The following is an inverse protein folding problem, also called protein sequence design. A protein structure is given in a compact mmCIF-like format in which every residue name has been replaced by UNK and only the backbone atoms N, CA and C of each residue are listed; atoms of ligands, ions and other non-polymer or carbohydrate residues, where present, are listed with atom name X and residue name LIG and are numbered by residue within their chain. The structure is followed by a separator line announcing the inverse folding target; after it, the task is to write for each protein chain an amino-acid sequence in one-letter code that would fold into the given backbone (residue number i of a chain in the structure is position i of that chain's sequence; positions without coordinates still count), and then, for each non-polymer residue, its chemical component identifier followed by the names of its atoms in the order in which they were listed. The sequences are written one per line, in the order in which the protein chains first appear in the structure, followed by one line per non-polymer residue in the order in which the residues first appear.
data_IF_433047519524
#
_entry.id   IF_433047519524
#
_cell.length_a   1.000
_cell.length_b   1.000
_cell.length_c   1.000
_cell.angle_alpha   90.00
_cell.angle_beta   90.00
_cell.angle_gamma   90.00
#
_symmetry.space_group_name_H-M   'P 1'
#
loop_
_entity.id
_entity.type
_entity.pdbx_description
1 polymer ?
#
# COMPACT_ATOMS: atom_id res chain seq x y z
N UNK A 1 -29.02 -21.06 4.70
CA UNK A 1 -28.10 -20.81 3.63
C UNK A 1 -27.34 -22.26 3.58
N UNK A 2 -27.61 -23.66 2.10
CA UNK A 2 -26.94 -24.74 2.03
C UNK A 2 -25.33 -24.18 1.95
N UNK A 3 -24.50 -24.76 2.73
CA UNK A 3 -22.97 -24.92 3.03
C UNK A 3 -22.90 -25.02 1.49
N UNK A 4 -22.55 -24.10 0.15
CA UNK A 4 -21.98 -25.20 -1.03
C UNK A 4 -21.32 -25.93 -0.43
N UNK A 5 -20.62 -27.26 -0.37
CA UNK A 5 -19.65 -27.56 -0.38
C UNK A 5 -18.54 -27.82 -1.62
N UNK A 6 -17.77 -26.73 -1.33
CA UNK A 6 -16.93 -26.12 -1.74
C UNK A 6 -15.59 -27.46 -1.93
N UNK A 7 -15.67 -27.83 -3.12
CA UNK A 7 -15.01 -28.95 -3.81
C UNK A 7 -13.20 -28.60 -3.69
N UNK A 8 -12.40 -29.36 -3.24
CA UNK A 8 -10.81 -28.63 -3.33
C UNK A 8 -10.70 -29.14 -4.79
N UNK A 9 -9.63 -28.69 -5.28
CA UNK A 9 -9.10 -28.76 -6.53
C UNK A 9 -7.84 -28.80 -6.32
N UNK A 10 -7.38 -30.09 -7.07
CA UNK A 10 -5.75 -30.85 -7.19
C UNK A 10 -5.55 -31.01 -8.65
N UNK A 11 -4.73 -30.05 -9.05
CA UNK A 11 -4.44 -30.11 -10.71
C UNK A 11 -3.36 -31.04 -11.16
N UNK A 12 -2.40 -30.91 -9.90
CA UNK A 12 -1.02 -32.34 -10.35
C UNK A 12 -1.57 -33.62 -9.34
N UNK A 13 -1.54 -34.65 -9.36
CA UNK A 13 -1.55 -35.43 -8.04
C UNK A 13 -0.69 -35.39 -6.91
N UNK A 14 -0.72 -35.24 -5.47
CA UNK A 14 -0.01 -35.14 -4.45
C UNK A 14 0.27 -33.54 -3.96
N UNK A 15 0.31 -32.89 -4.90
CA UNK A 15 0.76 -31.12 -5.01
C UNK A 15 -0.86 -30.57 -4.88
N UNK A 16 -1.14 -29.60 -3.43
CA UNK A 16 -1.77 -28.72 -3.49
C UNK A 16 -1.73 -27.26 -4.50
N UNK A 17 -2.23 -26.70 -4.68
CA UNK A 17 -2.31 -25.31 -5.63
C UNK A 17 -2.75 -24.21 -4.40
N UNK A 18 -1.18 -23.72 -4.44
CA UNK A 18 -0.91 -22.60 -3.51
C UNK A 18 0.10 -21.91 -3.64
N UNK A 19 0.18 -20.41 -3.06
CA UNK A 19 1.17 -19.26 -3.35
C UNK A 19 2.39 -19.46 -1.93
N UNK A 20 3.71 -19.31 -2.79
CA UNK A 20 4.57 -19.88 -2.14
C UNK A 20 4.61 -18.95 -0.83
N UNK A 21 4.89 -19.50 0.42
CA UNK A 21 5.36 -18.50 1.98
C UNK A 21 4.04 -19.25 2.73
N UNK A 22 2.81 -19.06 1.87
CA UNK A 22 1.31 -18.44 2.26
C UNK A 22 1.09 -20.38 3.06
N UNK A 23 1.89 -20.84 3.92
CA UNK A 23 1.24 -22.06 4.59
C UNK A 23 -0.20 -21.86 5.09
N UNK A 24 -0.11 -20.63 6.41
CA UNK A 24 -1.21 -20.29 6.71
C UNK A 24 -2.24 -18.97 6.19
N UNK A 25 -2.99 -18.91 6.13
CA UNK A 25 -3.72 -17.90 5.05
C UNK A 25 -5.35 -18.06 5.49
N UNK A 26 -5.97 -16.46 5.15
CA UNK A 26 -7.50 -16.97 5.17
C UNK A 26 -7.94 -17.13 4.39
N UNK A 27 -7.54 -17.32 3.28
CA UNK A 27 -8.03 -17.69 1.75
C UNK A 27 -7.17 -19.04 1.48
N UNK A 28 -7.74 -19.69 0.98
CA UNK A 28 -7.38 -21.42 1.02
C UNK A 28 -7.24 -21.87 -0.41
N UNK A 29 -6.02 -21.28 -0.61
CA UNK A 29 -5.81 -22.08 -2.51
C UNK A 29 -6.06 -23.60 -3.22
N UNK A 30 -6.72 -24.44 -2.16
CA UNK A 30 -7.30 -25.32 -2.76
C UNK A 30 -8.64 -25.22 -3.36
N UNK A 31 -8.82 -24.23 -3.05
CA UNK A 31 -10.57 -23.30 -3.29
C UNK A 31 -10.41 -22.66 -4.85
N UNK A 32 -11.23 -22.72 -5.98
CA UNK A 32 -11.06 -21.91 -7.16
C UNK A 32 -11.21 -20.29 -6.80
N UNK A 33 -11.92 -20.00 -5.53
CA UNK A 33 -12.56 -18.97 -5.66
C UNK A 33 -11.64 -17.91 -4.51
N UNK A 34 -10.88 -18.65 -4.25
CA UNK A 34 -9.50 -17.97 -4.00
C UNK A 34 -8.47 -17.86 -4.48
N UNK A 35 -8.60 -17.90 -5.92
CA UNK A 35 -8.05 -17.60 -7.35
C UNK A 35 -8.36 -16.27 -8.08
N UNK A 36 -9.72 -16.18 -8.00
CA UNK A 36 -10.75 -15.34 -8.25
C UNK A 36 -10.61 -13.83 -8.27
N UNK A 37 -11.68 -12.95 -8.69
CA UNK A 37 -12.19 -12.05 -8.62
C UNK A 37 -11.07 -11.10 -6.78
N UNK A 38 -10.25 -10.24 -7.50
CA UNK A 38 -9.78 -9.24 -6.70
C UNK A 38 -8.62 -10.21 -5.38
N UNK A 39 -8.46 -11.30 -5.14
CA UNK A 39 -7.97 -11.86 -4.25
C UNK A 39 -6.68 -12.79 -4.85
N UNK A 40 -6.11 -12.81 -5.94
CA UNK A 40 -5.05 -12.98 -6.21
C UNK A 40 -3.66 -11.58 -6.48
N UNK A 41 -4.78 -11.07 -6.50
CA UNK A 41 -3.91 -9.47 -6.99
C UNK A 41 -3.48 -9.28 -5.62
N UNK A 42 -4.32 -9.46 -4.76
CA UNK A 42 -3.69 -8.71 -2.95
C UNK A 42 -2.60 -10.11 -2.69
N UNK A 43 -2.60 -11.19 -2.71
CA UNK A 43 -2.02 -12.71 -2.70
C UNK A 43 -0.86 -12.90 -2.90
N UNK A 44 -0.72 -12.69 -4.34
CA UNK A 44 0.45 -12.83 -4.81
C UNK A 44 1.68 -11.60 -4.39
N UNK A 45 1.39 -10.55 -4.24
CA UNK A 45 2.89 -9.62 -4.03
C UNK A 45 3.07 -10.06 -2.42
N UNK A 46 2.18 -10.70 -1.60
CA UNK A 46 2.84 -11.10 0.11
C UNK A 46 3.81 -12.36 -0.43
N UNK A 47 3.42 -13.43 -1.37
CA UNK A 47 4.31 -14.27 -1.70
C UNK A 47 5.62 -14.34 -2.56
N UNK A 48 5.37 -13.07 -3.23
CA UNK A 48 6.57 -12.60 -4.45
C UNK A 48 7.57 -12.23 -2.97
N UNK A 49 7.21 -11.12 -1.94
CA UNK A 49 7.80 -10.72 -0.99
C UNK A 49 8.44 -12.37 -0.18
N UNK A 50 7.79 -13.30 0.07
CA UNK A 50 8.24 -14.66 0.82
C UNK A 50 9.71 -15.48 0.32
N UNK A 51 9.16 -14.94 -1.56
CA UNK A 51 10.24 -16.28 -2.41
C UNK A 51 11.19 -14.83 -2.16
N UNK A 52 11.11 -13.90 -2.55
CA UNK A 52 12.39 -12.67 -2.44
C UNK A 52 13.48 -12.82 -1.25
N UNK A 53 12.47 -13.42 0.33
CA UNK A 53 13.04 -13.11 1.42
C UNK A 53 13.88 -14.86 1.45
N UNK A 54 13.50 -16.02 0.40
CA UNK A 54 14.16 -17.21 0.12
C UNK A 54 15.45 -17.30 -0.46
N UNK A 55 15.53 -16.36 -1.27
CA UNK A 55 16.74 -15.83 -2.45
C UNK A 55 17.72 -14.60 -1.39
N UNK A 56 17.46 -14.07 -0.23
CA UNK A 56 18.34 -13.35 0.37
C UNK A 56 17.94 -11.84 -0.26
N UNK A 57 17.15 -11.53 -1.08
CA UNK A 57 16.30 -10.37 -1.56
C UNK A 57 15.48 -9.92 -0.61
N UNK A 58 15.79 -8.32 -0.74
CA UNK A 58 15.03 -7.47 0.90
C UNK A 58 14.68 -6.57 -0.84
N UNK A 59 13.18 -6.30 -0.58
CA UNK A 59 12.35 -5.22 -0.70
C UNK A 59 12.99 -3.68 -0.96
N UNK A 60 12.84 -2.70 -1.94
CA UNK A 60 13.59 -1.15 -1.71
C UNK A 60 12.51 -0.63 -0.97
N UNK A 61 12.99 -0.20 0.13
CA UNK A 61 11.89 0.61 1.19
C UNK A 61 12.25 2.52 0.79
N UNK A 62 11.31 2.95 0.52
CA UNK A 62 11.00 3.72 0.12
C UNK A 62 10.89 5.07 1.25
N UNK A 63 11.42 5.93 1.36
CA UNK A 63 11.70 6.56 2.63
C UNK A 63 11.96 8.05 2.70
N UNK A 64 11.63 9.10 3.64
CA UNK A 64 12.29 10.29 3.98
C UNK A 64 13.46 10.40 4.41
N UNK A 65 14.28 11.68 4.35
CA UNK A 65 14.94 12.19 5.46
C UNK A 65 14.65 13.04 6.37
N UNK A 66 15.20 13.68 7.06
CA UNK A 66 14.66 15.14 7.75
C UNK A 66 14.59 16.27 6.96
N UNK A 67 14.75 16.39 5.94
CA UNK A 67 14.62 17.36 4.90
C UNK A 67 13.35 16.99 3.92
N UNK A 68 12.64 15.77 4.14
CA UNK A 68 11.49 15.28 3.30
C UNK A 68 11.59 15.12 2.12
N UNK A 69 12.85 14.78 1.86
CA UNK A 69 13.70 14.68 0.45
C UNK A 69 13.69 13.00 0.27
N UNK A 70 13.45 12.12 -0.83
CA UNK A 70 13.08 10.58 -0.92
C UNK A 70 14.41 10.08 -0.69
N UNK A 71 14.30 8.89 -0.10
CA UNK A 71 15.63 8.21 0.13
C UNK A 71 15.53 6.39 0.27
N UNK A 72 16.28 6.05 -0.49
CA UNK A 72 16.08 4.03 -0.15
C UNK A 72 17.32 3.88 0.73
N UNK A 73 16.43 2.28 0.96
CA UNK A 73 16.62 1.48 1.87
C UNK A 73 16.51 0.32 1.39
N UNK A 74 17.24 -0.49 2.12
CA UNK A 74 16.53 -1.99 2.26
C UNK A 74 15.67 -2.38 3.53
N UNK A 75 14.63 -3.19 3.25
CA UNK A 75 13.61 -3.58 4.28
C UNK A 75 13.90 -4.96 3.95
N UNK A 76 14.34 -5.88 4.82
CA UNK A 76 14.15 -7.82 5.00
C UNK A 76 12.54 -7.74 5.20
N UNK A 77 12.29 -8.67 4.55
CA UNK A 77 10.94 -10.11 4.68
C UNK A 77 10.10 -9.76 5.70
N UNK A 78 11.14 -10.42 7.31
CA UNK A 78 10.83 -10.31 8.54
C UNK A 78 10.74 -8.79 9.08
N UNK A 79 10.85 -8.02 8.75
CA UNK A 79 10.99 -6.26 8.99
C UNK A 79 9.61 -6.16 8.05
N UNK A 80 9.54 -5.87 6.96
CA UNK A 80 8.20 -5.26 6.41
C UNK A 80 6.78 -6.41 7.06
N UNK A 81 6.86 -7.44 6.97
CA UNK A 81 5.96 -8.30 7.58
C UNK A 81 5.60 -8.92 9.11
N UNK A 82 6.54 -8.50 9.86
CA UNK A 82 6.89 -8.34 11.18
C UNK A 82 6.72 -9.71 11.94
N UNK A 83 7.14 -10.62 11.12
CA UNK A 83 7.56 -11.89 11.47
C UNK A 83 8.18 -12.77 9.95
N UNK A 84 8.92 -13.77 10.49
CA UNK A 84 9.48 -14.66 9.36
C UNK A 84 8.56 -14.75 8.21
N UNK A 85 8.67 -14.48 7.35
CA UNK A 85 7.40 -14.90 6.37
C UNK A 85 7.08 -16.72 6.08
N UNK A 86 8.41 -17.10 6.06
CA UNK A 86 8.43 -18.79 5.67
C UNK A 86 8.11 -19.67 7.07
N UNK A 87 8.24 -18.91 8.32
CA UNK A 87 7.84 -20.09 9.55
C UNK A 87 6.83 -20.27 9.73
N UNK A 88 6.65 -21.21 10.51
CA UNK A 88 4.97 -21.63 10.79
C UNK A 88 3.98 -20.66 11.54
N UNK A 89 4.78 -19.94 12.71
CA UNK A 89 3.49 -18.80 12.64
C UNK A 89 3.59 -18.28 11.81
N UNK A 90 3.50 -17.92 11.02
CA UNK A 90 2.75 -16.88 9.72
C UNK A 90 1.81 -17.21 9.20
N UNK A 91 0.81 -16.21 9.62
CA UNK A 91 -0.29 -16.29 9.12
C UNK A 91 -0.67 -14.88 8.46
N UNK A 92 -1.09 -15.50 7.05
CA UNK A 92 -1.41 -13.88 6.43
C UNK A 92 -3.33 -13.54 5.88
N UNK A 93 -2.98 -13.01 7.01
CA UNK A 93 -4.79 -12.75 6.56
C UNK A 93 -5.26 -11.50 6.08
N UNK A 94 -6.29 -12.09 5.01
CA UNK A 94 -6.34 -10.45 3.75
C UNK A 94 -7.86 -10.13 4.03
N UNK A 95 -7.66 -9.03 3.52
CA UNK A 95 -9.14 -7.31 3.77
C UNK A 95 -9.48 -8.17 5.03
N UNK A 96 -8.65 -7.86 6.49
CA UNK A 96 -8.95 -8.11 7.72
C UNK A 96 -9.04 -6.58 8.77
N UNK A 97 -9.23 -6.50 9.55
CA UNK A 97 -9.53 -5.98 10.50
C UNK A 97 -7.99 -5.12 11.39
N UNK A 98 -7.65 -4.61 11.21
CA UNK A 98 -6.56 -4.21 12.14
C UNK A 98 -6.51 -3.30 13.13
N UNK A 99 -6.70 -4.43 14.51
CA UNK A 99 -6.95 -3.83 15.29
C UNK A 99 -5.94 -2.76 16.68
N UNK A 100 -4.20 -2.66 15.83
CA UNK A 100 -3.73 -1.69 16.30
C UNK A 100 -4.38 -0.57 16.32
N UNK A 101 -4.65 0.00 14.99
CA UNK A 101 -5.09 1.43 14.58
C UNK A 101 -6.02 1.55 15.34
N UNK A 102 -7.41 0.76 15.22
CA UNK A 102 -8.90 0.50 15.34
C UNK A 102 -8.89 1.79 17.08
N UNK A 103 -8.22 2.01 17.81
CA UNK A 103 -8.28 2.67 18.82
C UNK A 103 -7.99 4.46 18.60
N UNK A 104 -7.62 4.82 17.35
CA UNK A 104 -7.26 6.26 16.66
C UNK A 104 -8.50 6.58 16.54
N UNK A 105 -10.06 6.00 15.82
CA UNK A 105 -10.51 6.50 15.06
C UNK A 105 -11.87 5.88 15.26
N UNK A 106 -12.68 6.37 14.46
CA UNK A 106 -14.45 5.92 14.40
C UNK A 106 -14.67 6.07 12.94
N UNK A 107 -15.71 5.11 12.80
CA UNK A 107 -15.92 5.03 11.00
C UNK A 107 -17.43 4.28 11.22
N UNK A 108 -18.35 4.80 10.76
CA UNK A 108 -19.59 3.90 10.06
C UNK A 108 -19.52 2.73 9.54
N UNK A 109 -18.48 2.26 9.22
CA UNK A 109 -18.04 0.81 8.78
C UNK A 109 -16.67 1.17 8.87
N UNK A 110 -16.15 -0.15 9.64
CA UNK A 110 -14.71 -0.71 9.97
C UNK A 110 -13.92 -0.84 8.88
N UNK A 111 -13.05 -0.64 8.24
CA UNK A 111 -12.30 -0.12 7.14
C UNK A 111 -11.01 -1.83 7.42
N UNK A 112 -10.90 -1.97 6.43
CA UNK A 112 -10.24 -3.31 5.89
C UNK A 112 -8.65 -2.89 5.63
N UNK A 113 -7.62 -3.63 6.27
CA UNK A 113 -6.49 -3.61 5.51
C UNK A 113 -6.18 -4.56 4.52
N UNK A 114 -5.40 -4.48 3.10
CA UNK A 114 -5.08 -5.57 1.98
C UNK A 114 -4.63 -6.65 2.64
N UNK A 115 -3.75 -6.38 3.52
CA UNK A 115 -2.62 -7.39 4.24
C UNK A 115 -2.64 -6.84 5.86
N UNK A 116 -3.12 -8.63 7.15
CA UNK A 116 -2.78 -8.32 7.61
C UNK A 116 -1.52 -9.36 8.27
N UNK A 117 -0.47 -9.32 8.87
CA UNK A 117 0.00 -10.62 9.18
C UNK A 117 -0.40 -10.69 10.56
N UNK A 118 -0.23 -12.19 10.97
CA UNK A 118 -0.83 -12.75 12.61
C UNK A 118 0.53 -13.45 12.68
N UNK A 119 0.97 -13.41 14.04
CA UNK A 119 1.96 -14.37 14.32
C UNK A 119 0.88 -15.12 15.59
N UNK A 120 0.46 -16.63 15.05
CA UNK A 120 -0.41 -17.89 15.18
C UNK A 120 -0.33 -17.64 16.61
N UNK A 121 1.28 -18.43 17.42
CA UNK A 121 1.50 -18.59 18.37
C UNK A 121 0.67 -17.46 19.85
N UNK A 122 1.39 -16.15 19.40
CA UNK A 122 0.48 -15.48 19.93
C UNK A 122 -1.04 -14.97 19.98
N UNK A 123 -1.16 -15.35 18.66
CA UNK A 123 -3.14 -14.51 17.93
C UNK A 123 -2.77 -12.63 17.85
N UNK A 124 -1.88 -12.38 17.62
CA UNK A 124 -1.10 -11.29 17.56
C UNK A 124 -1.08 -10.62 16.21
N UNK A 125 -1.41 -9.45 15.44
CA UNK A 125 -0.89 -8.85 14.37
C UNK A 125 -0.11 -8.23 14.27
N UNK A 126 1.18 -8.19 13.83
CA UNK A 126 2.51 -7.34 13.74
C UNK A 126 2.96 -7.03 12.70
N UNK A 127 2.30 -7.09 11.56
CA UNK A 127 1.81 -6.00 10.30
C UNK A 127 0.88 -5.56 9.55
N UNK A 128 0.31 -4.75 8.91
CA UNK A 128 -0.55 -4.57 8.50
C UNK A 128 0.00 -3.63 7.12
N UNK A 129 -0.63 -4.25 5.89
CA UNK A 129 0.24 -3.46 4.89
C UNK A 129 -1.47 -3.09 3.44
N UNK A 130 -1.15 -2.39 3.04
CA UNK A 130 -2.09 -1.96 1.96
C UNK A 130 -1.00 -2.43 0.49
N UNK A 131 -1.70 -2.90 -0.41
CA UNK A 131 -1.30 -3.89 -1.52
C UNK A 131 -1.47 -3.02 -2.74
N UNK A 132 -0.52 -2.38 -3.92
CA UNK A 132 -0.32 -2.48 -4.79
C UNK A 132 0.62 -3.01 -6.18
N UNK A 133 -0.28 -3.79 -6.93
CA UNK A 133 0.49 -4.72 -8.01
C UNK A 133 0.25 -3.99 -9.00
N UNK A 134 1.42 -3.18 -9.71
CA UNK A 134 1.64 -2.02 -10.60
C UNK A 134 2.08 -2.65 -11.57
N UNK A 135 2.03 -2.23 -12.81
CA UNK A 135 3.06 -2.50 -14.29
C UNK A 135 3.86 -1.30 -14.31
N UNK A 136 4.50 -1.64 -15.05
CA UNK A 136 5.48 -0.89 -15.15
C UNK A 136 6.12 -1.35 -16.69
N UNK A 137 6.45 -0.06 -17.26
CA UNK A 137 5.76 1.33 -17.17
C UNK A 137 4.38 1.38 -17.30
N UNK A 138 3.72 2.53 -16.91
CA UNK A 138 2.65 3.40 -17.40
C UNK A 138 2.56 3.79 -18.60
N UNK A 139 1.76 3.94 -18.82
CA UNK A 139 1.41 4.79 -20.30
C UNK A 139 2.11 6.08 -20.31
N UNK A 140 2.35 6.91 -19.48
CA UNK A 140 2.52 8.24 -19.65
C UNK A 140 4.26 8.16 -19.64
N UNK A 141 5.00 7.24 -19.36
CA UNK A 141 6.22 6.94 -19.30
C UNK A 141 7.00 5.38 -20.36
N UNK A 142 5.89 4.92 -20.99
CA UNK A 142 6.67 3.54 -21.62
C UNK A 142 7.36 4.04 -23.16
N UNK A 143 7.45 5.23 -23.47
CA UNK A 143 7.90 5.67 -24.70
C UNK A 143 9.28 6.15 -23.97
N UNK A 144 9.33 6.38 -22.79
CA UNK A 144 10.61 6.63 -22.39
C UNK A 144 11.97 5.62 -21.76
N UNK A 145 13.34 6.06 -21.39
CA UNK A 145 14.14 5.67 -21.27
C UNK A 145 14.10 4.36 -20.03
N UNK A 146 14.50 3.22 -19.61
CA UNK A 146 13.99 2.31 -18.61
C UNK A 146 13.88 3.42 -17.33
N UNK A 147 15.28 3.60 -17.02
CA UNK A 147 15.19 4.75 -16.00
C UNK A 147 13.87 5.80 -15.71
N UNK A 148 13.52 5.89 -16.39
CA UNK A 148 12.65 7.35 -16.34
C UNK A 148 11.34 6.84 -16.88
N UNK A 149 10.84 4.88 -16.18
CA UNK A 149 9.76 4.05 -16.23
C UNK A 149 8.67 4.82 -15.06
N UNK A 150 7.93 4.62 -15.01
CA UNK A 150 7.01 4.70 -13.32
C UNK A 150 5.74 3.95 -13.54
N UNK A 151 4.71 3.99 -12.90
CA UNK A 151 3.76 3.21 -12.49
C UNK A 151 2.97 4.27 -11.91
N UNK A 152 1.61 4.52 -12.36
CA UNK A 152 0.42 4.71 -12.08
C UNK A 152 0.09 4.38 -10.80
N UNK A 153 0.02 4.93 -9.82
CA UNK A 153 -0.43 4.44 -8.47
C UNK A 153 -1.85 5.06 -7.88
N UNK A 154 -3.06 4.37 -7.35
CA UNK A 154 -3.85 4.78 -6.80
C UNK A 154 -4.22 4.55 -5.79
N UNK A 155 -4.23 5.72 -4.78
CA UNK A 155 -4.45 5.58 -3.13
C UNK A 155 -5.95 5.96 -2.98
N UNK A 156 -6.08 4.73 -2.42
CA UNK A 156 -8.15 4.62 -1.66
C UNK A 156 -8.13 5.78 -0.65
N UNK A 157 -9.22 6.06 -0.14
CA UNK A 157 -9.27 7.22 1.22
C UNK A 157 -9.01 6.14 2.48
N UNK A 158 -9.60 4.57 2.35
CA UNK A 158 -9.48 4.09 3.71
C UNK A 158 -7.30 4.08 4.12
N UNK A 159 -6.20 4.12 2.69
CA UNK A 159 -5.10 4.12 2.95
C UNK A 159 -4.93 5.47 3.41
N UNK A 160 -5.28 6.69 3.48
CA UNK A 160 -5.04 7.72 4.27
C UNK A 160 -5.73 7.58 5.97
N UNK A 161 -6.56 7.02 5.97
CA UNK A 161 -6.73 6.48 7.19
C UNK A 161 -5.80 5.87 8.33
N UNK A 162 -4.97 4.72 7.47
CA UNK A 162 -3.74 3.92 7.98
C UNK A 162 -2.60 4.63 8.06
N UNK A 163 -2.49 5.97 7.19
CA UNK A 163 -1.39 6.93 7.13
C UNK A 163 -1.79 7.28 8.62
N UNK A 164 -2.53 8.00 8.96
CA UNK A 164 -3.13 8.88 10.15
C UNK A 164 -2.56 7.58 11.44
N UNK A 165 -3.21 6.86 10.97
CA UNK A 165 -3.38 5.81 12.59
C UNK A 165 -1.95 5.42 12.78
N UNK A 166 -1.03 5.48 11.72
CA UNK A 166 0.61 5.01 11.89
C UNK A 166 1.26 6.00 12.00
N UNK A 167 0.81 7.18 12.05
CA UNK A 167 1.44 8.54 12.48
C UNK A 167 0.89 8.79 13.97
N UNK A 168 -0.40 8.25 14.41
CA UNK A 168 -1.09 8.55 16.08
C UNK A 168 -0.38 7.71 16.33
N UNK A 169 0.06 6.55 16.12
CA UNK A 169 1.14 5.56 16.92
C UNK A 169 2.44 6.17 17.35
N UNK A 170 2.86 6.61 16.46
CA UNK A 170 4.54 7.26 16.64
C UNK A 170 4.06 8.13 18.26
N UNK A 171 2.79 8.52 18.25
CA UNK A 171 2.89 9.95 19.32
C UNK A 171 1.65 9.30 20.87
N UNK A 172 1.28 8.34 20.38
CA UNK A 172 0.38 8.01 21.57
C UNK A 172 0.91 8.07 22.62
N UNK A 173 2.25 9.04 23.25
CA UNK A 173 2.23 9.17 24.61
C UNK A 173 1.64 10.42 24.98
N UNK A 174 1.78 11.06 26.16
CA UNK A 174 1.06 12.20 26.65
C UNK A 174 1.76 13.81 25.90
N UNK A 175 3.39 12.98 26.16
CA UNK A 175 4.26 14.32 25.74
C UNK A 175 4.29 14.13 24.12
N UNK A 176 4.15 12.93 23.73
CA UNK A 176 3.92 12.85 22.15
C UNK A 176 2.76 13.29 21.75
N UNK A 177 1.59 13.74 21.71
CA UNK A 177 0.59 14.27 22.07
C UNK A 177 0.58 15.48 21.41
N UNK A 178 0.85 16.27 22.86
CA UNK A 178 1.69 17.79 23.28
C UNK A 178 2.22 18.05 21.61
N UNK A 179 3.71 16.87 21.64
CA UNK A 179 4.54 17.79 20.51
C UNK A 179 3.77 17.45 18.91
N UNK A 180 2.83 16.86 18.82
CA UNK A 180 2.43 16.53 17.44
C UNK A 180 1.15 18.16 17.69
N UNK A 181 1.01 18.54 18.39
CA UNK A 181 -0.44 19.64 18.86
C UNK A 181 0.51 20.58 18.47
N UNK A 182 1.51 20.79 19.07
CA UNK A 182 2.76 21.88 18.77
C UNK A 182 3.12 22.21 17.27
N UNK A 183 3.10 20.98 17.00
CA UNK A 183 3.79 20.55 15.10
C UNK A 183 2.74 21.23 14.16
N UNK A 184 1.20 20.83 14.58
CA UNK A 184 0.13 21.27 13.67
C UNK A 184 -0.42 22.54 13.63
N UNK A 185 0.56 23.59 14.69
CA UNK A 185 0.53 25.01 14.50
C UNK A 185 -1.69 25.55 14.70
N UNK A 186 -1.60 24.79 15.58
CA UNK A 186 -3.48 25.84 15.54
C UNK A 186 -3.94 26.33 14.35
N UNK A 187 -4.01 25.99 13.47
CA UNK A 187 -4.82 26.70 12.47
C UNK A 187 -6.33 26.46 12.09
N UNK A 188 -6.25 24.93 12.65
CA UNK A 188 -7.32 23.85 12.94
C UNK A 188 -8.70 25.07 14.27
N UNK A 189 -8.24 25.32 15.06
CA UNK A 189 -8.49 26.89 15.69
C UNK A 189 -9.65 27.95 14.67
N UNK A 190 -8.36 28.37 13.66
CA UNK A 190 -8.86 29.28 12.81
C UNK A 190 -9.88 28.86 11.32
N UNK A 191 -10.08 28.15 11.19
CA UNK A 191 -10.58 27.68 10.15
C UNK A 191 -12.45 27.20 10.62
N UNK A 192 -13.52 27.69 10.78
CA UNK A 192 -14.49 26.99 11.55
C UNK A 192 -15.04 26.30 10.88
N UNK A 193 -15.65 26.31 9.60
CA UNK A 193 -16.11 24.79 8.80
C UNK A 193 -15.32 24.48 7.53
N UNK A 194 -14.22 23.54 8.05
CA UNK A 194 -13.29 22.86 7.25
C UNK A 194 -14.36 22.41 5.89
N UNK A 195 -15.64 22.05 5.85
CA UNK A 195 -16.10 21.87 4.62
C UNK A 195 -16.13 22.84 3.33
N UNK A 196 -16.52 24.10 3.76
CA UNK A 196 -16.41 25.60 2.74
C UNK A 196 -14.97 25.71 2.56
N UNK A 197 -14.64 25.17 0.89
CA UNK A 197 -13.59 26.07 0.60
C UNK A 197 -12.55 26.87 0.63
N UNK A 198 -13.20 28.18 0.08
CA UNK A 198 -12.89 29.47 1.00
C UNK A 198 -12.64 29.56 2.08
N UNK A 199 -12.67 28.92 3.36
CA UNK A 199 -11.99 28.94 4.55
C UNK A 199 -11.02 28.16 4.59
N UNK A 200 -10.87 27.20 3.69
CA UNK A 200 -9.65 26.25 4.02
C UNK A 200 -8.40 27.07 2.65
N UNK A 201 -8.68 27.33 1.50
CA UNK A 201 -7.86 27.34 0.68
C UNK A 201 -6.81 28.21 1.07
N UNK A 202 -6.78 29.53 1.86
CA UNK A 202 -6.48 30.49 2.54
C UNK A 202 -5.13 29.43 3.22
N UNK A 203 -5.70 28.82 4.11
CA UNK A 203 -4.59 28.15 5.01
C UNK A 203 -3.99 26.92 4.78
N UNK A 204 -4.21 26.24 3.22
CA UNK A 204 -3.92 24.97 2.86
C UNK A 204 -1.89 25.01 2.87
N UNK A 205 -1.46 26.04 2.52
CA UNK A 205 0.30 26.90 2.74
C UNK A 205 0.52 26.24 4.09
N UNK A 206 -0.06 26.98 5.39
CA UNK A 206 -0.15 26.36 6.61
C UNK A 206 -0.34 24.78 6.79
N UNK A 207 -1.57 24.32 6.74
CA UNK A 207 -1.69 22.78 6.42
C UNK A 207 -0.74 22.28 6.15
N UNK A 208 0.18 22.29 4.81
CA UNK A 208 1.55 21.59 4.23
C UNK A 208 2.50 21.55 5.01
N UNK A 209 2.58 22.71 5.48
CA UNK A 209 4.27 23.10 6.44
C UNK A 209 3.98 22.26 7.81
N UNK A 210 2.83 22.08 8.41
CA UNK A 210 2.45 21.44 9.86
C UNK A 210 2.62 20.03 9.09
N UNK A 211 2.56 19.60 7.90
CA UNK A 211 2.57 17.98 7.81
C UNK A 211 3.71 17.82 7.58
N UNK A 212 4.73 18.70 6.83
CA UNK A 212 6.42 18.36 6.67
C UNK A 212 6.62 18.62 7.52
N UNK A 213 6.23 19.11 9.05
CA UNK A 213 7.31 19.26 9.90
C UNK A 213 6.85 17.45 10.89
N UNK A 214 5.45 17.72 10.88
CA UNK A 214 5.83 16.32 11.69
C UNK A 214 6.17 15.31 10.37
N UNK A 215 6.02 15.06 9.43
CA UNK A 215 7.14 14.07 8.30
C UNK A 215 8.50 13.92 9.02
N UNK A 216 9.26 15.15 8.60
CA UNK A 216 10.45 15.78 9.54
C UNK A 216 10.98 15.29 10.93
N UNK A 217 9.77 15.19 11.42
CA UNK A 217 10.01 14.79 13.17
C UNK A 217 9.62 13.20 13.06
N UNK A 218 9.43 12.11 12.18
CA UNK A 218 9.43 11.15 12.08
C UNK A 218 9.95 10.18 11.18
N UNK A 219 11.53 11.36 10.98
CA UNK A 219 12.17 10.68 9.86
C UNK A 219 12.79 9.13 10.47
N UNK A 220 12.81 8.89 11.73
CA UNK A 220 14.08 7.47 12.44
C UNK A 220 12.45 6.71 13.22
N UNK A 221 11.04 7.22 12.70
CA UNK A 221 10.43 5.98 13.07
C UNK A 221 9.45 5.60 12.21
N UNK A 222 9.91 5.94 10.77
CA UNK A 222 8.93 5.80 9.57
C UNK A 222 8.29 3.86 9.79
N UNK A 223 7.10 3.81 9.15
CA UNK A 223 6.93 2.22 8.91
C UNK A 223 6.69 2.13 7.90
N UNK A 224 6.73 0.63 7.03
CA UNK A 224 5.47 0.21 5.52
C UNK A 224 4.49 0.92 6.46
N UNK A 225 3.86 1.12 4.63
CA UNK A 225 2.58 1.49 4.63
C UNK A 225 1.77 0.63 3.29
N UNK A 226 2.48 0.89 2.54
CA UNK A 226 2.32 0.29 1.37
C UNK A 226 3.05 -0.87 0.80
N UNK A 227 3.02 -2.30 0.14
CA UNK A 227 3.45 -2.73 -0.55
C UNK A 227 3.23 -2.90 -2.29
N UNK A 228 4.37 -2.38 -2.93
CA UNK A 228 3.82 -2.05 -4.25
C UNK A 228 4.91 -3.02 -5.02
N UNK A 229 4.58 -4.51 -5.16
CA UNK A 229 5.27 -5.04 -6.60
C UNK A 229 4.84 -4.53 -7.93
N UNK A 230 6.10 -4.52 -8.56
CA UNK A 230 6.12 -4.36 -10.27
C UNK A 230 6.37 -5.35 -10.72
N UNK A 231 4.99 -4.73 -11.57
CA UNK A 231 5.53 -6.15 -12.59
C UNK A 231 5.72 -5.74 -14.50
N UNK A 232 7.45 -6.07 -15.11
CA UNK A 232 8.12 -5.12 -15.85
C UNK A 232 7.43 -5.76 -17.21
N UNK A 233 6.86 -4.59 -18.22
CA UNK A 233 6.73 -5.38 -19.55
C UNK A 233 7.42 -4.59 -20.41
N UNK A 234 7.42 -5.13 -21.93
CA UNK A 234 7.90 -4.75 -22.65
C UNK A 234 7.62 -3.69 -23.25
N UNK A 235 7.56 -2.76 -23.95
CA UNK A 235 7.16 -1.00 -24.07
C UNK A 235 6.11 -0.98 -25.15
N UNK A 236 5.71 -2.14 -25.02
CA UNK A 236 4.26 -2.44 -25.82
C UNK A 236 3.26 -2.66 -25.13
N UNK A 237 3.65 -2.62 -23.66
CA UNK A 237 3.03 -3.44 -22.81
C UNK A 237 2.17 -4.98 -23.06
N UNK A 238 3.07 -5.65 -23.50
CA UNK A 238 2.47 -7.04 -24.60
C UNK A 238 2.51 -7.98 -23.68
N UNK A 239 3.93 -8.08 -23.69
CA UNK A 239 4.88 -9.50 -22.48
C UNK A 239 5.20 -9.12 -21.59
N UNK A 240 5.87 -9.43 -20.44
CA UNK A 240 7.02 -9.29 -19.55
C UNK A 240 8.39 -9.52 -20.05
N UNK A 241 9.06 -8.55 -19.49
CA UNK A 241 10.43 -8.66 -19.63
C UNK A 241 11.01 -9.91 -19.10
N UNK A 242 12.50 -10.30 -19.49
CA UNK A 242 13.00 -11.54 -18.78
C UNK A 242 12.92 -10.95 -17.10
N UNK A 243 13.42 -9.80 -16.47
CA UNK A 243 13.85 -9.60 -15.39
C UNK A 243 12.53 -8.58 -15.31
N UNK A 244 11.49 -8.76 -14.49
CA UNK A 244 10.46 -8.33 -14.65
C UNK A 244 9.86 -8.52 -13.22
N UNK A 245 9.81 -8.97 -12.06
CA UNK A 245 9.40 -8.35 -10.69
C UNK A 245 10.30 -8.10 -10.06
N UNK A 246 9.56 -6.79 -8.53
CA UNK A 246 10.37 -6.55 -7.46
C UNK A 246 9.33 -5.85 -6.61
N UNK A 247 9.90 -5.29 -5.74
CA UNK A 247 8.72 -4.88 -4.61
C UNK A 247 9.37 -4.02 -4.20
N UNK A 248 8.68 -2.98 -4.51
CA UNK A 248 8.89 -1.11 -3.91
C UNK A 248 7.74 -1.25 -2.02
N UNK A 249 8.78 -0.79 -1.21
CA UNK A 249 7.89 -0.29 -0.19
C UNK A 249 7.66 1.10 0.63
N UNK A 250 6.56 1.64 -0.06
CA UNK A 250 6.51 2.92 0.69
C UNK A 250 6.49 3.21 2.21
N UNK A 251 7.03 3.72 2.64
CA UNK A 251 6.76 4.19 3.99
C UNK A 251 5.15 5.51 4.50
N UNK A 252 4.64 5.38 5.37
CA UNK A 252 4.12 6.46 5.49
C UNK A 252 4.38 7.59 5.48
N UNK A 253 5.56 8.28 5.91
CA UNK A 253 6.21 9.42 4.82
C UNK A 253 6.57 9.65 3.66
N UNK A 254 6.91 8.75 3.15
CA UNK A 254 6.72 8.30 1.94
C UNK A 254 5.38 9.16 0.52
N UNK A 255 4.57 8.15 1.55
CA UNK A 255 3.18 8.74 0.83
C UNK A 255 2.27 9.91 1.24
N UNK A 256 2.95 10.66 2.14
CA UNK A 256 2.97 12.07 2.23
C UNK A 256 3.49 12.95 0.99
N UNK A 257 4.58 12.29 0.85
CA UNK A 257 5.35 12.98 -0.27
C UNK A 257 4.70 12.78 -1.52
N UNK A 258 4.38 11.74 -1.41
CA UNK A 258 3.75 11.47 -2.63
C UNK A 258 2.20 12.12 -2.78
N UNK A 259 1.78 11.80 -1.95
CA UNK A 259 0.62 13.67 -2.14
C UNK A 259 0.85 15.07 -2.18
N UNK A 260 2.09 15.17 -2.18
CA UNK A 260 2.17 16.36 -2.49
C UNK A 260 2.56 16.86 -3.59
N UNK A 261 2.71 15.90 -4.51
CA UNK A 261 3.39 16.05 -5.97
C UNK A 261 2.77 16.31 -7.08
N UNK A 262 1.66 16.80 -6.79
CA UNK A 262 0.45 17.47 -7.91
C UNK A 262 1.42 18.95 -7.72
N UNK A 263 0.94 19.92 -8.55
CA UNK A 263 0.84 21.13 -8.27
C UNK A 263 -0.17 21.87 -7.83
N UNK A 264 0.12 22.56 -6.98
CA UNK A 264 -1.56 23.71 -6.96
C UNK A 264 -1.63 23.95 -7.01
N UNK A 265 -3.47 24.36 -7.09
CA UNK A 265 -4.04 25.74 -7.53
C UNK A 265 -4.53 26.61 -6.34
N UNK A 266 -4.43 27.79 -7.00
CA UNK A 266 -4.44 28.70 -5.93
C UNK A 266 -5.50 29.66 -5.20
N UNK A 267 -6.87 29.16 -6.31
CA UNK A 267 -8.33 29.20 -6.18
C UNK A 267 -9.22 28.27 -5.71
N UNK A 268 -8.59 26.59 -5.95
CA UNK A 268 -9.53 25.20 -5.61
C UNK A 268 -8.56 24.07 -4.38
N UNK A 269 -9.14 23.19 -4.80
CA UNK A 269 -8.51 22.29 -3.70
C UNK A 269 -8.33 20.74 -4.97
N UNK A 270 -7.55 20.73 -5.12
CA UNK A 270 -7.27 19.47 -5.60
C UNK A 270 -7.31 17.66 -4.71
N UNK A 271 -7.32 16.93 -5.42
CA UNK A 271 -7.54 15.39 -4.67
C UNK A 271 -6.26 15.33 -3.78
N UNK A 272 -5.28 15.95 -4.28
CA UNK A 272 -3.88 15.76 -3.58
C UNK A 272 -3.83 16.87 -2.37
N UNK A 273 -4.15 17.87 -2.62
CA UNK A 273 -4.17 19.10 -1.30
C UNK A 273 -5.45 18.73 -0.30
N UNK A 274 -6.86 18.35 -0.99
CA UNK A 274 -7.67 17.46 0.00
C UNK A 274 -7.09 16.28 0.59
N UNK A 275 -6.55 15.47 0.53
CA UNK A 275 -6.10 14.54 0.74
C UNK A 275 -4.73 14.84 2.48
N UNK A 276 -3.81 15.95 1.65
CA UNK A 276 -3.15 16.80 2.99
C UNK A 276 -4.28 17.13 3.55
N UNK A 277 -5.16 18.04 3.74
CA UNK A 277 -6.42 18.40 4.44
C UNK A 277 -6.86 17.55 5.66
N UNK A 278 -7.37 16.19 5.01
CA UNK A 278 -7.82 15.17 5.41
C UNK A 278 -7.12 14.94 6.31
N UNK A 279 -5.58 14.37 6.32
CA UNK A 279 -4.36 14.01 7.16
C UNK A 279 -4.25 14.97 8.46
N UNK A 280 -4.13 16.17 8.23
CA UNK A 280 -3.37 17.07 9.04
C UNK A 280 -5.28 17.20 10.00
N UNK A 281 -6.43 17.35 9.87
CA UNK A 281 -7.43 16.77 10.18
C UNK A 281 -7.53 15.86 10.89
N UNK A 282 -7.44 14.96 10.77
CA UNK A 282 -7.42 13.34 11.22
C UNK A 282 -6.39 13.53 12.50
N UNK A 283 -4.93 13.81 12.45
CA UNK A 283 -4.42 14.48 13.43
C UNK A 283 -4.46 15.19 14.25
N UNK A 284 -5.33 16.30 14.20
CA UNK A 284 -5.64 17.40 14.72
C UNK A 284 -6.43 17.18 15.66
N UNK A 285 -7.45 16.30 15.47
CA UNK A 285 -8.39 15.53 15.98
C UNK A 285 -7.98 14.60 17.30
N UNK A 286 -7.31 13.73 16.81
CA UNK A 286 -6.21 13.28 17.64
C UNK A 286 -5.26 13.60 18.92
N UNK A 287 -4.94 14.89 18.35
CA UNK A 287 -4.54 15.63 19.75
C UNK A 287 -5.64 16.17 20.64
N UNK A 288 -6.45 16.35 20.62
CA UNK A 288 -7.67 17.32 20.85
C UNK A 288 -8.16 16.24 21.47
N UNK A 289 -8.95 15.35 21.20
CA UNK A 289 -9.75 13.98 21.40
C UNK A 289 -9.53 12.81 21.69
N UNK A 290 -8.04 12.39 21.51
CA UNK A 290 -7.43 11.10 21.49
C UNK A 290 -7.90 10.24 20.11
N UNK A 291 -8.79 10.77 19.23
CA UNK A 291 -9.28 9.83 18.30
C UNK A 291 -9.83 10.82 17.50
N UNK A 292 -10.04 10.05 15.80
CA UNK A 292 -10.59 11.21 15.00
C UNK A 292 -12.14 10.34 14.11
N UNK A 293 -13.38 11.33 13.40
CA UNK A 293 -14.04 10.22 13.14
C UNK A 293 -13.54 10.58 11.57
N UNK A 294 -12.94 9.20 11.07
CA UNK A 294 -12.79 8.85 9.53
C UNK A 294 -13.63 9.48 8.66
N UNK A 295 -14.99 8.62 8.61
CA UNK A 295 -16.56 8.93 7.89
C UNK A 295 -16.77 10.14 8.01
N UNK A 296 -16.53 11.15 9.09
CA UNK A 296 -17.18 12.89 8.72
C UNK A 296 -16.48 13.25 8.16
N UNK A 297 -14.89 12.81 8.30
CA UNK A 297 -13.88 14.02 7.83
C UNK A 297 -14.12 13.80 6.36
N UNK A 298 -13.87 12.21 6.18
CA UNK A 298 -13.96 11.84 4.36
C UNK A 298 -15.13 12.31 3.40
N UNK A 299 -16.22 12.63 4.39
CA UNK A 299 -17.59 12.73 3.68
C UNK A 299 -17.77 14.79 3.35
N UNK A 300 -17.72 15.27 4.82
CA UNK A 300 -17.84 16.46 5.29
C UNK A 300 -16.80 17.38 4.10
N UNK A 301 -15.76 16.80 4.02
CA UNK A 301 -14.23 17.62 3.25
C UNK A 301 -14.08 16.97 2.22
N UNK A 302 -14.98 16.51 1.02
CA UNK A 302 -15.04 16.11 -0.22
C UNK A 302 -14.55 16.91 -1.19
N UNK A 303 -14.85 17.84 -0.82
CA UNK A 303 -14.50 19.54 -1.29
C UNK A 303 -14.81 19.07 -3.21
N UNK A 304 -15.97 18.88 -3.40
CA UNK A 304 -16.15 18.39 -5.21
C UNK A 304 -16.16 17.09 -5.44
N UNK A 305 -15.15 16.20 -4.90
CA UNK A 305 -14.95 14.70 -5.04
C UNK A 305 -16.02 13.94 -4.27
N UNK A 306 -16.58 13.33 -4.75
CA UNK A 306 -17.17 11.69 -4.36
C UNK A 306 -17.31 10.53 -4.56
N UNK A 307 -15.75 10.38 -4.50
CA UNK A 307 -14.92 8.84 -5.26
C UNK A 307 -14.51 8.52 -3.70
N UNK A 308 -14.40 7.52 -3.92
CA UNK A 308 -13.37 6.11 -2.89
C UNK A 308 -12.01 6.61 -3.21
N UNK A 309 -11.79 7.19 -4.13
CA UNK A 309 -9.88 7.13 -4.52
C UNK A 309 -9.98 8.62 -3.57
N UNK A 310 -8.80 8.74 -2.69
CA UNK A 310 -7.95 9.75 -2.33
C UNK A 310 -7.19 11.04 -3.24
N UNK A 311 -6.17 9.74 -4.05
CA UNK A 311 -6.20 10.56 -5.04
C UNK A 311 -5.43 9.20 -6.51
N UNK A 312 -4.35 9.70 -6.97
CA UNK A 312 -3.28 9.08 -7.95
C UNK A 312 -2.39 9.92 -8.44
N UNK A 313 -1.28 9.07 -8.99
CA UNK A 313 -0.12 10.19 -9.53
C UNK A 313 0.28 8.96 -10.94
N UNK A 314 0.38 9.55 -12.02
CA UNK A 314 1.18 8.99 -12.74
C UNK A 314 2.47 8.43 -12.50
N UNK A 315 2.94 7.36 -13.99
CA UNK A 315 4.50 6.86 -13.77
C UNK A 315 5.23 8.45 -13.80
N UNK A 316 5.18 9.50 -14.52
CA UNK A 316 5.87 10.46 -14.28
C UNK A 316 6.37 11.49 -13.13
N UNK A 317 4.91 11.07 -12.25
CA UNK A 317 5.80 11.62 -10.90
C UNK A 317 5.76 10.24 -10.12
N UNK A 318 5.65 9.65 -10.16
CA UNK A 318 5.78 8.13 -9.64
C UNK A 318 7.78 7.78 -9.73
N UNK A 319 8.14 8.00 -10.78
CA UNK A 319 9.55 7.62 -11.33
C UNK A 319 10.57 8.23 -10.54
N UNK A 320 10.48 9.83 -10.14
CA UNK A 320 11.13 9.66 -8.94
C UNK A 320 11.61 9.23 -7.58
N UNK A 321 10.51 8.65 -7.41
CA UNK A 321 10.28 7.71 -6.03
C UNK A 321 10.88 6.86 -5.94
N UNK A 322 10.85 6.05 -7.10
CA UNK A 322 11.28 4.91 -7.69
C UNK A 322 12.69 4.55 -8.37
N UNK A 323 12.98 5.83 -9.02
CA UNK A 323 14.82 5.59 -9.58
C UNK A 323 15.72 5.09 -8.74
N UNK A 324 16.00 3.91 -9.10
CA UNK A 324 17.05 2.43 -8.45
C UNK A 324 17.09 1.59 -9.91
N UNK A 325 18.47 1.15 -9.66
CA UNK A 325 19.07 -0.23 -10.21
C UNK A 325 17.51 -1.08 -10.29
N UNK A 326 17.04 -1.58 -8.80
CA UNK A 326 16.16 -2.36 -9.01
C UNK A 326 14.93 -2.03 -10.30
N UNK A 327 14.24 -0.96 -10.29
CA UNK A 327 13.52 -0.22 -11.32
C UNK A 327 14.29 -0.74 -12.39
N UNK A 328 15.21 -0.34 -13.35
CA UNK A 328 15.75 -0.54 -14.49
C UNK A 328 16.04 -1.81 -15.19
N UNK A 329 16.49 -3.00 -14.00
CA UNK A 329 16.69 -4.06 -13.85
C UNK A 329 16.12 -4.92 -12.91
N UNK A 330 14.86 -5.14 -12.45
CA UNK A 330 13.45 -6.12 -11.49
C UNK A 330 14.72 -7.52 -11.48
N UNK A 331 14.83 -7.58 -9.86
CA UNK A 331 15.62 -8.92 -9.85
C UNK A 331 14.81 -10.01 -9.63
N UNK A 332 13.95 -10.31 -10.25
CA UNK A 332 13.04 -11.65 -10.50
C UNK A 332 12.88 -12.08 -11.86
N UNK A 333 13.03 -13.02 -12.32
CA UNK A 333 12.74 -13.79 -13.74
C UNK A 333 11.10 -13.73 -13.76
N UNK A 334 10.78 -13.72 -15.20
CA UNK A 334 8.96 -14.23 -15.18
C UNK A 334 9.46 -15.40 -15.22
N UNK A 335 10.30 -15.96 -15.63
CA UNK A 335 10.10 -17.74 -15.62
C UNK A 335 10.45 -18.39 -13.75
N UNK A 336 10.96 -17.32 -13.09
CA UNK A 336 10.40 -18.02 -11.91
C UNK A 336 8.81 -17.80 -10.96
N UNK A 337 7.98 -16.82 -11.59
CA UNK A 337 6.90 -17.16 -11.24
C UNK A 337 6.31 -18.71 -10.62
N UNK A 338 6.75 -19.75 -11.67
CA UNK A 338 6.49 -21.05 -11.59
C UNK A 338 6.59 -21.68 -10.22
N UNK A 339 7.35 -20.84 -9.38
CA UNK A 339 7.99 -20.92 -8.06
C UNK A 339 7.19 -20.30 -6.69
N UNK A 340 6.59 -19.32 -7.08
CA UNK A 340 5.57 -18.54 -6.60
C UNK A 340 4.13 -18.89 -6.45
N UNK A 341 3.45 -19.47 -8.12
CA UNK A 341 2.43 -19.79 -7.88
C UNK A 341 2.52 -21.38 -8.47
N UNK A 342 2.18 -21.92 -7.05
CA UNK A 342 2.85 -23.55 -6.72
C UNK A 342 1.19 -24.86 -7.35
N UNK A 343 1.76 -25.40 -7.87
CA UNK A 343 0.85 -27.12 -7.92
C UNK A 343 -0.39 -26.40 -9.38
N UNK A 344 0.12 -26.16 -10.29
CA UNK A 344 -0.38 -25.44 -11.14
C UNK A 344 -1.71 -24.25 -11.48
N UNK A 345 -1.54 -23.85 -10.43
CA UNK A 345 -2.38 -22.98 -9.55
C UNK A 345 -3.09 -21.62 -10.53
N UNK A 346 -2.10 -21.49 -11.53
CA UNK A 346 -2.19 -20.19 -12.63
C UNK A 346 -3.42 -20.95 -13.88
N UNK A 347 -3.88 -22.42 -13.56
CA UNK A 347 -5.32 -22.82 -14.38
C UNK A 347 -6.15 -22.11 -13.60
N UNK A 348 -6.43 -21.81 -12.19
CA UNK A 348 -7.46 -21.93 -11.51
C UNK A 348 -7.62 -19.93 -11.68
N UNK A 349 -6.50 -18.93 -12.29
CA UNK A 349 -6.89 -17.63 -12.34
C UNK A 349 -8.27 -17.35 -12.85
N UNK A 350 -8.79 -16.60 -12.30
CA UNK A 350 -10.25 -16.49 -13.31
C UNK A 350 -9.39 -14.79 -13.67
N UNK A 351 -9.01 -14.49 -14.92
CA UNK A 351 -8.51 -12.91 -15.41
C UNK A 351 -9.37 -11.41 -14.89
N UNK A 352 -8.97 -10.74 -14.23
CA UNK A 352 -9.36 -9.54 -13.63
C UNK A 352 -8.61 -8.67 -14.54
N UNK A 353 -7.64 -8.83 -13.48
CA UNK A 353 -6.38 -7.61 -14.34
C UNK A 353 -5.53 -8.13 -15.48
N UNK A 354 -4.46 -6.86 -15.51
CA UNK A 354 -4.10 -7.11 -17.32
C UNK A 354 -2.79 -8.55 -16.60
N UNK A 355 -2.10 -8.41 -15.00
CA UNK A 355 -1.30 -9.32 -14.64
C UNK A 355 -1.69 -10.91 -14.48
N UNK A 356 -2.48 -11.42 -13.93
CA UNK A 356 -3.51 -12.55 -13.93
C UNK A 356 -3.64 -13.15 -15.21
N UNK A 357 -4.55 -12.31 -16.33
CA UNK A 357 -4.81 -12.40 -17.89
C UNK A 357 -3.31 -12.55 -18.45
N UNK A 358 -2.47 -12.30 -17.84
CA UNK A 358 -1.00 -12.26 -18.90
C UNK A 358 -0.79 -13.80 -18.60
N UNK A 359 -0.66 -13.91 -17.05
CA UNK A 359 0.01 -15.85 -16.52
C UNK A 359 -1.01 -16.80 -17.27
N UNK A 360 -2.01 -16.44 -17.26
CA UNK A 360 -3.20 -17.62 -17.82
C UNK A 360 -2.55 -17.35 -19.39
N UNK A 361 -2.54 -16.13 -20.04
CA UNK A 361 -2.43 -16.20 -21.82
C UNK A 361 -0.68 -16.81 -21.97
N UNK A 362 0.31 -17.57 -21.18
CA UNK A 362 1.96 -17.68 -21.13
C UNK A 362 1.74 -19.03 -20.44
N UNK A 363 1.45 -20.13 -20.47
CA UNK A 363 1.41 -21.10 -19.92
C UNK A 363 3.41 -21.60 -20.13
N UNK A 364 3.87 -21.10 -21.12
CA UNK A 364 4.72 -21.91 -20.76
C UNK A 364 6.10 -21.03 -19.79
N UNK A 365 5.80 -19.79 -18.78
CA UNK A 365 5.78 -19.67 -17.62
C UNK A 365 5.92 -20.41 -16.17
N UNK A 366 5.45 -21.89 -16.64
CA UNK A 366 4.90 -22.57 -15.82
C UNK A 366 5.54 -24.15 -16.41
N UNK A 367 6.26 -24.30 -17.59
CA UNK A 367 6.67 -25.40 -17.78
C UNK A 367 8.24 -25.73 -17.09
#
# INVERSE_FOLDING_TARGET
MAKKNKQTVQLIDGVDPGLFGQKYSSRDYRYEDSWGKNQFNSSFPASLVAYMSSKNMSPIFICTNRKNEIVHKNITATKLLGIDPLCDDAYYDYEAGYYPYEQYYTASKKEKIDLVMINRSTSTPVSGLEVKLTTLPDNTTKDLPDAEYGSEIVVRSPTILFLACSICACYDSPRGKVKLHDMLNTIGEEIRDWGEIRQVVPHFNAIKQAILSVSSDLVNKQVPLIMQPIWKTDRQLKDLEEKCLDVFVWSNLSVIQMALRESESDDDISRNQRTIIWLYKMLWDFTQFGKFNYTAIVNSLSYKYKTDKAFAISGKLTNPFLKSTELEAPRISKYEIKNIILGDGQKLLRPERRFDAYLVSHPELFK
#
